data_IF_921282721170
#
_entry.id   IF_921282721170
#
_cell.length_a   1.000
_cell.length_b   1.000
_cell.length_c   1.000
_cell.angle_alpha   90.00
_cell.angle_beta   90.00
_cell.angle_gamma   90.00
#
_symmetry.space_group_name_H-M   'P 1'
#
loop_
_entity.id
_entity.type
_entity.pdbx_description
1 polymer ?
#
# COMPACT_ATOMS: atom_id res chain seq x y z
N UNK A 1 -14.85 29.41 -2.61
CA UNK A 1 -14.80 28.28 -1.98
C UNK A 1 -13.55 27.53 -2.72
N UNK A 2 -12.89 26.37 -1.98
CA UNK A 2 -11.53 25.87 -2.88
C UNK A 2 -12.14 24.86 -3.66
N UNK A 3 -11.23 24.45 -4.79
CA UNK A 3 -11.66 23.41 -5.58
C UNK A 3 -11.41 22.07 -5.14
N UNK A 4 -11.92 20.92 -4.94
CA UNK A 4 -11.62 20.13 -4.41
C UNK A 4 -10.38 20.01 -5.35
N UNK A 5 -9.64 18.95 -4.69
CA UNK A 5 -8.44 17.93 -5.26
C UNK A 5 -8.54 17.18 -5.67
N UNK A 6 -8.68 16.57 -7.63
CA UNK A 6 -8.96 15.39 -8.12
C UNK A 6 -8.53 14.05 -7.49
N UNK A 7 -9.11 12.56 -7.48
CA UNK A 7 -8.66 11.61 -7.44
C UNK A 7 -7.11 11.31 -7.74
N UNK A 8 -7.01 11.41 -8.88
CA UNK A 8 -5.23 11.16 -9.06
C UNK A 8 -4.17 11.87 -8.62
N UNK A 9 -4.43 13.10 -7.91
CA UNK A 9 -3.79 13.77 -7.42
C UNK A 9 -3.10 13.48 -5.67
N UNK A 10 -4.23 11.91 -5.21
CA UNK A 10 -4.06 11.87 -4.14
C UNK A 10 -4.17 10.42 -4.27
N UNK A 11 -2.37 10.15 -3.07
CA UNK A 11 -1.99 8.73 -2.77
C UNK A 11 -2.18 8.68 -1.36
N UNK A 12 -2.26 7.34 -1.23
CA UNK A 12 -2.32 6.68 0.16
C UNK A 12 -1.70 5.85 0.04
N UNK A 13 -0.47 5.72 1.40
CA UNK A 13 0.34 4.70 1.91
C UNK A 13 -0.36 4.29 3.23
N UNK A 14 -1.04 2.80 3.45
CA UNK A 14 -1.40 2.33 4.23
C UNK A 14 -0.26 1.41 5.26
N UNK A 15 0.71 2.18 6.17
CA UNK A 15 1.54 0.80 6.47
C UNK A 15 1.25 0.14 7.52
N UNK A 16 2.10 -1.02 7.64
CA UNK A 16 1.79 -1.79 9.28
C UNK A 16 1.67 -1.11 10.06
N UNK A 17 0.75 -1.77 10.81
CA UNK A 17 0.45 -1.12 12.57
C UNK A 17 1.88 -0.51 13.12
N UNK A 18 1.86 0.83 13.88
CA UNK A 18 3.20 0.99 14.60
C UNK A 18 3.79 1.93 13.85
N UNK A 19 3.66 2.01 12.23
CA UNK A 19 4.51 2.82 10.88
C UNK A 19 3.05 3.75 10.45
N UNK A 20 3.15 5.25 10.92
CA UNK A 20 2.34 6.20 10.30
C UNK A 20 2.14 5.75 8.95
N UNK A 21 0.61 5.91 8.20
CA UNK A 21 0.10 6.14 7.41
C UNK A 21 0.63 7.31 6.54
N UNK A 22 0.73 7.33 5.09
CA UNK A 22 0.75 9.37 4.96
C UNK A 22 0.03 9.25 3.33
N UNK A 23 -0.98 9.98 3.30
CA UNK A 23 -1.58 10.54 2.61
C UNK A 23 -0.83 11.83 1.86
N UNK A 24 -0.60 11.98 0.57
CA UNK A 24 0.23 12.75 -0.03
C UNK A 24 -1.22 13.35 -1.08
N UNK A 25 -1.12 14.75 -1.39
CA UNK A 25 -2.23 15.43 -2.43
C UNK A 25 -0.97 16.45 -3.21
N UNK A 26 -1.10 16.13 -4.46
CA UNK A 26 -0.56 17.21 -5.39
C UNK A 26 -1.34 18.08 -5.88
N UNK A 27 -0.85 19.47 -6.93
CA UNK A 27 -1.65 20.20 -7.25
C UNK A 27 -1.99 21.14 -6.41
N UNK A 28 -1.68 21.19 -4.92
CA UNK A 28 -1.80 21.94 -4.01
C UNK A 28 -0.85 23.33 -4.20
N UNK A 29 -1.48 24.37 -3.19
CA UNK A 29 -0.32 25.71 -3.57
C UNK A 29 0.41 26.16 -2.23
N UNK A 30 1.14 26.68 -1.97
CA UNK A 30 1.93 27.37 -0.95
C UNK A 30 1.05 28.00 0.05
N UNK A 31 0.60 27.68 1.73
CA UNK A 31 -0.76 27.85 2.59
C UNK A 31 -1.70 27.47 1.64
N UNK A 32 -2.07 26.49 1.44
CA UNK A 32 -3.15 25.71 1.63
C UNK A 32 -3.33 24.70 2.36
N UNK A 33 -4.55 24.36 3.22
CA UNK A 33 -4.08 23.88 3.86
C UNK A 33 -5.39 22.29 3.47
N UNK A 34 -4.13 20.93 3.74
CA UNK A 34 -5.19 20.08 3.36
C UNK A 34 -5.43 19.15 4.55
N UNK A 35 -6.78 18.62 4.49
CA UNK A 35 -7.06 17.81 5.60
C UNK A 35 -7.80 16.02 5.37
N UNK A 36 -7.84 15.24 6.23
CA UNK A 36 -8.09 13.84 5.68
C UNK A 36 -9.24 13.42 6.68
N UNK A 37 -10.32 12.87 5.64
CA UNK A 37 -11.68 11.93 6.81
C UNK A 37 -11.59 11.13 6.54
N UNK A 38 -12.13 10.24 7.46
CA UNK A 38 -12.98 8.92 7.75
C UNK A 38 -14.28 8.33 7.16
N UNK A 39 -14.91 9.89 6.61
CA UNK A 39 -16.34 9.62 5.76
C UNK A 39 -16.68 11.06 4.94
N UNK A 40 -17.50 10.48 3.96
CA UNK A 40 -18.09 12.13 2.98
C UNK A 40 -18.45 13.18 3.71
N UNK A 41 -19.44 13.04 4.90
CA UNK A 41 -20.01 14.04 5.27
C UNK A 41 -19.62 14.10 7.14
N UNK A 42 -19.42 14.46 7.92
CA UNK A 42 -19.52 14.74 9.35
C UNK A 42 -18.49 13.32 9.92
N UNK A 43 -17.40 13.09 9.01
CA UNK A 43 -16.05 12.10 9.08
C UNK A 43 -15.62 13.08 10.21
N UNK A 44 -15.14 12.28 11.25
CA UNK A 44 -13.82 12.87 12.06
C UNK A 44 -12.33 12.68 11.17
N UNK A 45 -11.43 13.75 11.54
CA UNK A 45 -10.19 14.51 10.93
C UNK A 45 -9.48 13.12 11.70
N UNK A 46 -8.76 12.88 10.54
CA UNK A 46 -7.81 11.71 10.87
C UNK A 46 -6.34 12.30 10.81
N UNK A 47 -5.97 13.37 10.27
CA UNK A 47 -5.14 14.71 9.88
C UNK A 47 -5.38 15.35 9.03
N UNK A 48 -3.83 16.40 9.09
CA UNK A 48 -3.93 17.76 8.41
C UNK A 48 -2.71 18.05 8.26
N UNK A 49 -2.16 19.08 7.33
CA UNK A 49 -0.89 19.67 6.57
C UNK A 49 -1.28 20.81 6.10
N UNK A 50 -0.35 22.04 6.29
CA UNK A 50 -0.13 23.23 5.49
C UNK A 50 0.70 22.52 4.46
N UNK A 51 0.54 23.04 3.19
CA UNK A 51 1.64 23.06 2.10
C UNK A 51 2.69 24.17 2.99
N UNK A 52 3.87 23.77 2.74
CA UNK A 52 5.22 24.23 2.91
C UNK A 52 5.19 25.74 2.43
N UNK A 53 6.22 26.64 2.41
CA UNK A 53 6.61 27.44 1.08
C UNK A 53 7.53 26.67 0.59
N UNK A 54 7.45 26.57 -1.21
CA UNK A 54 7.73 26.15 -2.39
C UNK A 54 7.95 24.61 -2.10
N UNK A 55 6.82 24.40 -1.42
CA UNK A 55 6.30 22.79 -1.78
C UNK A 55 5.24 22.41 -2.74
N UNK A 56 5.29 21.48 -3.71
CA UNK A 56 4.44 21.30 -4.67
C UNK A 56 3.45 20.23 -3.83
N UNK A 57 3.22 19.88 -2.65
CA UNK A 57 2.55 18.59 -2.45
C UNK A 57 2.27 19.01 -0.68
N UNK A 58 1.62 18.62 -0.17
CA UNK A 58 0.65 18.36 1.14
C UNK A 58 0.99 17.39 1.28
N UNK A 59 2.14 16.58 2.79
CA UNK A 59 2.22 14.93 2.89
C UNK A 59 1.52 15.06 4.35
N UNK A 60 0.69 14.82 4.70
CA UNK A 60 0.06 14.38 5.80
C UNK A 60 0.33 12.90 6.59
N UNK A 61 1.13 12.42 7.50
CA UNK A 61 1.01 11.35 8.30
C UNK A 61 -0.08 11.06 9.40
N UNK A 62 -0.30 9.83 9.28
CA UNK A 62 -1.44 9.82 10.47
C UNK A 62 -1.58 8.87 11.31
N UNK A 63 -1.60 8.35 12.04
CA UNK A 63 -1.34 6.98 13.07
C UNK A 63 -1.48 5.49 12.16
N UNK A 64 -3.08 5.87 12.20
CA UNK A 64 -3.34 4.40 10.90
C UNK A 64 -4.77 5.39 10.47
N UNK A 65 -4.98 5.14 9.26
CA UNK A 65 -6.26 5.17 8.51
C UNK A 65 -6.74 3.98 8.89
N UNK A 66 -6.73 2.71 8.70
CA UNK A 66 -7.58 1.57 8.68
C UNK A 66 -7.91 1.45 10.42
N UNK A 67 -9.50 0.42 10.30
CA UNK A 67 -9.36 0.19 11.82
C UNK A 67 -8.82 -1.05 11.71
N UNK A 68 -8.44 -2.03 10.74
CA UNK A 68 -7.59 -2.99 11.12
C UNK A 68 -6.72 -3.64 10.15
N UNK A 69 -5.84 -3.98 9.94
CA UNK A 69 -4.60 -4.22 8.68
C UNK A 69 -4.69 -4.90 7.43
N UNK A 70 -6.49 -5.57 7.59
CA UNK A 70 -6.67 -6.48 6.61
C UNK A 70 -7.81 -5.65 5.77
N UNK A 71 -8.71 -4.63 5.95
CA UNK A 71 -9.26 -3.82 5.53
C UNK A 71 -8.95 -2.68 4.77
N UNK A 72 -9.38 -3.10 3.14
CA UNK A 72 -9.49 -1.89 2.54
C UNK A 72 -10.44 -1.02 2.61
N UNK A 73 -10.21 0.32 2.35
CA UNK A 73 -11.10 1.28 2.88
C UNK A 73 -11.10 2.85 1.98
N UNK A 74 -11.94 3.80 2.45
CA UNK A 74 -11.75 5.10 1.75
C UNK A 74 -10.95 6.17 2.92
N UNK A 75 -10.29 7.01 1.98
CA UNK A 75 -10.56 8.08 2.86
C UNK A 75 -10.67 9.35 2.51
N UNK A 76 -11.04 10.23 2.80
CA UNK A 76 -12.16 11.77 2.41
C UNK A 76 -10.93 12.96 2.59
N UNK A 77 -10.79 13.19 1.43
CA UNK A 77 -9.58 14.59 1.27
C UNK A 77 -10.49 16.00 0.83
N UNK A 78 -10.24 16.79 1.87
CA UNK A 78 -10.60 18.49 1.31
C UNK A 78 -8.96 19.30 1.05
N UNK A 79 -9.21 20.41 0.28
CA UNK A 79 -8.34 21.48 0.42
C UNK A 79 -9.01 22.76 1.10
N UNK A 80 -8.22 23.92 1.51
CA UNK A 80 -8.72 24.98 1.93
C UNK A 80 -7.66 25.97 1.56
N UNK A 81 -8.13 26.98 1.04
CA UNK A 81 -6.66 27.82 0.46
C UNK A 81 -7.38 29.05 1.54
N UNK A 82 -5.89 30.05 1.43
CA UNK A 82 -6.35 31.04 2.35
C UNK A 82 -7.45 31.73 1.94
N UNK A 83 -8.54 32.46 3.15
CA UNK A 83 -9.58 33.61 3.04
C UNK A 83 -10.44 32.62 2.41
N UNK A 84 -10.28 31.21 1.95
CA UNK A 84 -11.43 30.94 0.75
C UNK A 84 -11.99 29.78 2.06
N UNK A 85 -13.57 29.01 1.94
CA UNK A 85 -14.10 28.58 2.55
C UNK A 85 -13.59 27.01 1.93
N UNK A 86 -13.17 25.86 2.79
CA UNK A 86 -12.76 24.79 2.13
C UNK A 86 -13.62 23.65 1.24
N UNK A 87 -13.17 22.92 0.64
CA UNK A 87 -13.34 22.20 -0.39
C UNK A 87 -14.86 21.13 -0.09
N UNK A 88 -15.17 20.63 -0.53
CA UNK A 88 -16.02 19.48 -0.88
C UNK A 88 -15.37 18.32 -0.64
N UNK A 89 -15.26 17.19 0.19
CA UNK A 89 -13.99 16.18 0.09
C UNK A 89 -13.96 14.95 -0.85
N UNK A 90 -12.45 14.63 -1.74
CA UNK A 90 -12.35 14.08 -2.60
C UNK A 90 -12.31 12.28 -2.05
N UNK A 91 -13.33 11.43 -2.69
CA UNK A 91 -13.02 9.69 -1.91
C UNK A 91 -11.65 9.62 -2.33
N UNK A 92 -10.93 8.65 -1.76
CA UNK A 92 -9.76 7.55 -2.48
C UNK A 92 -9.40 6.58 -1.54
N UNK A 93 -9.85 5.60 -2.19
CA UNK A 93 -9.39 3.96 -1.76
C UNK A 93 -8.08 3.77 -1.32
N UNK A 94 -7.85 3.31 -0.15
CA UNK A 94 -6.49 2.27 0.19
C UNK A 94 -6.94 0.93 -0.15
N UNK A 95 -5.53 0.02 -0.29
CA UNK A 95 -5.85 -1.48 0.19
C UNK A 95 -5.38 -1.27 1.74
N UNK A 96 -5.28 -2.81 2.27
CA UNK A 96 -5.27 -3.42 3.60
C UNK A 96 -3.59 -3.15 3.76
N UNK A 97 -3.02 -3.28 5.10
CA UNK A 97 -1.54 -2.64 5.26
C UNK A 97 -0.93 -3.13 4.38
N UNK A 98 0.52 -2.39 4.20
CA UNK A 98 1.40 -3.20 3.56
C UNK A 98 2.42 -3.68 4.46
N UNK A 99 2.61 -4.75 4.33
CA UNK A 99 3.96 -5.30 5.56
C UNK A 99 5.03 -5.10 5.03
N UNK A 100 6.13 -4.94 5.76
CA UNK A 100 7.62 -4.70 5.39
C UNK A 100 7.85 -5.46 4.34
N UNK A 101 8.52 -4.38 3.26
CA UNK A 101 8.87 -5.37 2.01
C UNK A 101 9.85 -6.74 2.88
N UNK A 102 9.74 -7.77 1.62
CA UNK A 102 10.34 -9.26 2.83
C UNK A 102 11.95 -8.63 2.25
N UNK A 103 12.72 -8.73 3.20
CA UNK A 103 14.07 -8.99 2.74
C UNK A 103 14.21 -10.22 1.61
N UNK A 104 15.56 -9.99 0.87
CA UNK A 104 15.85 -10.72 -0.16
C UNK A 104 16.57 -12.21 0.26
N UNK A 105 17.39 -12.29 1.99
CA UNK A 105 17.55 -13.22 2.72
C UNK A 105 16.23 -13.66 3.29
N UNK A 106 14.94 -13.15 3.49
CA UNK A 106 13.66 -14.33 3.71
C UNK A 106 12.98 -14.93 2.72
N UNK A 107 13.53 -14.27 1.23
CA UNK A 107 13.01 -15.64 -0.14
C UNK A 107 13.95 -16.56 -0.28
N UNK A 108 13.41 -17.55 -0.53
CA UNK A 108 14.33 -18.97 -0.72
C UNK A 108 13.43 -19.21 -2.34
N UNK A 109 14.36 -19.72 -3.10
CA UNK A 109 13.86 -20.51 -4.68
C UNK A 109 14.74 -22.04 -4.54
N UNK A 110 13.75 -22.86 -5.49
CA UNK A 110 14.16 -23.73 -5.33
C UNK A 110 13.82 -24.14 -7.49
N UNK A 111 14.38 -24.35 -8.25
CA UNK A 111 14.39 -24.44 -9.33
C UNK A 111 14.66 -26.05 -9.40
N UNK A 112 14.29 -26.88 -9.69
CA UNK A 112 14.40 -28.18 -9.88
C UNK A 112 14.20 -28.68 -11.60
N UNK A 113 14.44 -29.80 -11.19
CA UNK A 113 14.78 -30.19 -12.56
C UNK A 113 13.33 -30.54 -14.01
N UNK A 114 13.43 -30.22 -14.69
CA UNK A 114 12.09 -30.14 -15.78
C UNK A 114 11.31 -31.58 -15.52
N UNK A 115 10.34 -30.74 -15.32
CA UNK A 115 9.14 -31.78 -15.24
C UNK A 115 8.81 -32.15 -13.58
N UNK A 116 9.88 -31.59 -12.76
CA UNK A 116 9.20 -31.54 -11.28
C UNK A 116 9.00 -30.27 -10.61
N UNK A 117 8.30 -30.27 -9.45
CA UNK A 117 7.52 -28.67 -8.77
C UNK A 117 8.79 -27.86 -8.35
N UNK A 118 8.61 -26.71 -8.40
CA UNK A 118 9.93 -25.64 -8.09
C UNK A 118 9.11 -25.66 -6.94
N UNK A 119 10.02 -24.57 -6.07
CA UNK A 119 9.14 -23.30 -5.09
C UNK A 119 9.63 -22.52 -4.83
N UNK A 120 8.99 -21.85 -4.30
CA UNK A 120 9.27 -20.31 -3.46
C UNK A 120 8.64 -20.52 -2.13
N UNK A 121 9.38 -19.90 -1.36
CA UNK A 121 9.29 -20.08 0.01
C UNK A 121 9.84 -18.19 0.72
N UNK A 122 8.37 -17.65 1.47
CA UNK A 122 8.89 -16.41 1.77
C UNK A 122 8.55 -16.64 3.62
N UNK A 123 9.37 -16.17 4.14
CA UNK A 123 9.76 -16.32 5.47
C UNK A 123 9.78 -14.75 6.68
N UNK A 124 9.48 -15.43 7.87
CA UNK A 124 9.08 -13.81 8.92
C UNK A 124 7.92 -13.13 8.31
N UNK A 125 6.86 -13.95 8.14
CA UNK A 125 5.38 -13.14 7.54
C UNK A 125 5.17 -13.50 9.40
N UNK A 126 3.50 -12.96 9.35
CA UNK A 126 2.61 -12.86 10.35
C UNK A 126 1.98 -13.38 9.72
N UNK A 127 0.54 -14.70 10.64
CA UNK A 127 -0.60 -15.19 10.10
C UNK A 127 -1.49 -14.10 9.16
N UNK A 128 -2.21 -14.31 8.36
CA UNK A 128 -3.11 -13.21 8.00
C UNK A 128 -2.32 -12.58 6.60
N UNK A 129 -0.98 -12.41 6.49
CA UNK A 129 -0.04 -11.95 5.48
C UNK A 129 -0.13 -12.63 4.12
N UNK A 130 -0.61 -11.82 2.89
CA UNK A 130 -1.06 -12.49 1.60
C UNK A 130 0.28 -12.15 0.79
N UNK A 131 1.39 -13.17 0.78
CA UNK A 131 2.42 -13.12 -0.68
C UNK A 131 1.78 -13.33 -1.72
N UNK A 132 2.21 -12.28 -2.92
CA UNK A 132 2.20 -12.73 -4.54
C UNK A 132 3.36 -12.43 -4.93
N UNK A 133 3.54 -13.47 -5.85
CA UNK A 133 4.90 -13.91 -6.66
C UNK A 133 4.57 -13.11 -8.11
N UNK A 134 5.50 -12.58 -8.77
CA UNK A 134 5.41 -11.65 -10.03
C UNK A 134 6.53 -12.48 -10.81
N UNK A 135 6.53 -12.67 -12.17
CA UNK A 135 7.73 -12.69 -13.17
C UNK A 135 8.66 -11.29 -13.63
N UNK A 136 7.97 -10.30 -13.34
CA UNK A 136 8.21 -8.96 -13.75
C UNK A 136 8.31 -7.63 -12.69
N UNK A 137 9.02 -7.19 -12.47
CA UNK A 137 8.98 -5.68 -11.55
C UNK A 137 7.54 -4.87 -11.15
N UNK A 138 7.77 -4.50 -12.69
CA UNK A 138 6.13 -3.96 -13.60
C UNK A 138 5.04 -4.84 -14.59
N UNK A 139 3.95 -4.66 -14.22
CA UNK A 139 3.16 -5.25 -15.28
C UNK A 139 3.46 -6.30 -15.37
N UNK A 140 4.24 -7.20 -14.38
CA UNK A 140 4.31 -9.00 -14.18
C UNK A 140 3.09 -9.60 -14.05
N UNK A 141 3.21 -10.85 -15.04
CA UNK A 141 2.56 -11.63 -14.15
C UNK A 141 2.05 -12.65 -12.76
N UNK A 142 0.66 -12.75 -12.49
CA UNK A 142 1.03 -13.49 -11.53
C UNK A 142 2.08 -14.91 -11.14
N UNK A 143 2.44 -15.34 -10.41
CA UNK A 143 3.35 -16.68 -10.50
C UNK A 143 2.67 -17.21 -9.46
N UNK A 144 1.92 -17.12 -8.37
CA UNK A 144 1.30 -17.50 -7.02
C UNK A 144 1.07 -16.50 -6.30
N UNK A 145 0.14 -16.73 -5.52
CA UNK A 145 -0.65 -16.34 -4.05
C UNK A 145 -1.00 -17.06 -3.45
N UNK A 146 -0.35 -16.45 -1.88
CA UNK A 146 -0.60 -17.67 -0.73
C UNK A 146 -1.16 -16.71 0.25
N UNK A 147 -2.17 -17.01 1.41
CA UNK A 147 -2.01 -16.22 2.73
C UNK A 147 -1.37 -17.00 3.45
N UNK A 148 -0.70 -16.50 4.33
CA UNK A 148 -0.31 -17.13 5.46
C UNK A 148 -1.04 -17.79 6.71
N UNK A 149 -1.42 -18.86 7.22
CA UNK A 149 -2.23 -19.63 8.05
C UNK A 149 -1.77 -19.26 9.42
N UNK A 150 -3.35 -19.08 9.89
CA UNK A 150 -3.28 -18.92 11.44
C UNK A 150 -1.76 -20.24 12.08
N UNK A 151 -0.94 -19.48 12.78
CA UNK A 151 0.74 -20.05 13.70
C UNK A 151 1.86 -20.71 13.03
N UNK A 152 1.41 -20.09 11.72
CA UNK A 152 2.47 -20.02 10.66
C UNK A 152 3.08 -18.92 10.33
N UNK A 153 4.66 -19.12 10.07
CA UNK A 153 5.48 -17.48 9.56
C UNK A 153 5.80 -17.77 8.66
N UNK A 154 5.79 -18.62 7.39
CA UNK A 154 6.02 -18.85 6.34
C UNK A 154 4.89 -18.92 4.93
N UNK A 155 4.79 -18.49 3.79
CA UNK A 155 4.16 -18.47 2.95
C UNK A 155 5.22 -19.59 1.71
N UNK A 156 4.64 -20.85 1.13
CA UNK A 156 5.30 -21.14 0.19
C UNK A 156 4.51 -21.71 -1.15
N UNK A 157 4.64 -21.37 -1.84
CA UNK A 157 3.97 -21.67 -3.72
C UNK A 157 4.85 -22.46 -4.27
N UNK A 158 4.25 -23.61 -4.58
CA UNK A 158 4.77 -24.75 -5.21
C UNK A 158 3.76 -25.02 -6.78
N UNK A 159 5.00 -25.16 -7.64
CA UNK A 159 4.14 -25.24 -8.78
C UNK A 159 5.47 -26.06 -9.73
N UNK A 160 4.96 -27.23 -10.89
CA UNK A 160 5.61 -27.88 -11.59
C UNK A 160 6.06 -27.25 -12.55
N UNK A 161 7.34 -26.43 -12.41
CA UNK A 161 8.44 -26.28 -14.12
C UNK A 161 7.27 -24.59 -13.76
N UNK A 162 7.83 -23.69 -12.46
CA UNK A 162 7.69 -22.81 -12.53
C UNK A 162 8.54 -21.63 -12.51
N UNK A 163 10.08 -22.15 -12.96
CA UNK A 163 10.71 -21.42 -13.38
C UNK A 163 11.09 -22.08 -14.91
N UNK A 164 12.12 -21.16 -15.35
CA UNK A 164 12.70 -21.60 -16.51
C UNK A 164 13.83 -22.15 -16.09
N UNK A 165 14.88 -22.97 -17.41
CA UNK A 165 15.88 -23.88 -16.98
C UNK A 165 17.07 -22.97 -16.79
N UNK A 166 17.09 -21.65 -17.47
CA UNK A 166 18.23 -20.85 -17.27
C UNK A 166 18.36 -19.83 -16.42
N UNK A 167 17.03 -20.26 -15.29
CA UNK A 167 16.69 -18.99 -13.87
C UNK A 167 16.57 -17.64 -14.49
N UNK A 168 16.44 -16.93 -13.59
CA UNK A 168 15.70 -15.72 -13.64
C UNK A 168 15.60 -15.35 -11.91
N UNK A 169 14.50 -13.97 -12.12
CA UNK A 169 14.22 -13.41 -10.80
C UNK A 169 12.89 -13.41 -10.92
N UNK A 170 12.65 -13.35 -9.97
CA UNK A 170 10.85 -12.97 -9.25
C UNK A 170 11.19 -11.71 -8.08
N UNK A 171 9.62 -11.23 -8.36
CA UNK A 171 9.51 -9.84 -7.54
C UNK A 171 8.17 -10.36 -6.52
N UNK A 172 8.34 -10.36 -5.22
CA UNK A 172 7.47 -10.57 -4.10
C UNK A 172 6.89 -8.99 -3.22
N UNK A 173 5.83 -9.64 -3.27
CA UNK A 173 4.98 -8.10 -2.22
C UNK A 173 3.74 -9.36 -1.21
N UNK A 174 4.30 -8.59 -0.43
CA UNK A 174 3.49 -9.04 0.91
C UNK A 174 2.42 -7.86 1.78
N UNK A 175 1.52 -8.26 1.77
CA UNK A 175 0.50 -7.43 2.15
C UNK A 175 -0.02 -8.01 3.25
N UNK A 176 -1.07 -7.24 4.52
CA UNK A 176 -2.28 -7.51 5.10
C UNK A 176 -3.90 -7.45 5.03
#
# INVERSE_FOLDING_TARGET
>A
VTKAPVAGAITVVNNKAGVKDVVTVTGVKTGDVVKVYDAAKEGKELGTATVADNAEEAKIEIDQIAKDAKTKGNVYVSVQSKGELESTRTVKAYDAEITVTPTASAIKTANNATGEEDTITVSKLEAGDVVKVYDAAKEGKELGTVTVKEKEAEAVITKKDLFVATGGTVYVTVTK
#
